data_IF_799779353763
#
_entry.id   IF_799779353763
#
_cell.length_a   1.000
_cell.length_b   1.000
_cell.length_c   1.000
_cell.angle_alpha   90.00
_cell.angle_beta   90.00
_cell.angle_gamma   90.00
#
_symmetry.space_group_name_H-M   'P 1'
#
loop_
_entity.id
_entity.type
_entity.pdbx_description
1 polymer ?
#
# COMPACT_ATOMS: atom_id res chain seq x y z
N UNK A 1 -40.77 -40.68 35.32
CA UNK A 1 -40.63 -39.60 36.04
C UNK A 1 -39.18 -39.34 35.36
N UNK A 2 -39.41 -37.99 34.70
CA UNK A 2 -38.62 -36.48 35.42
C UNK A 2 -37.43 -36.70 35.41
N UNK A 3 -36.86 -35.77 34.58
CA UNK A 3 -36.75 -34.15 34.24
C UNK A 3 -35.97 -34.28 33.24
N UNK A 4 -35.56 -33.62 31.74
CA UNK A 4 -35.32 -32.29 30.91
C UNK A 4 -34.82 -31.83 32.06
N UNK A 5 -33.17 -30.88 31.30
CA UNK A 5 -32.95 -29.33 31.72
C UNK A 5 -31.72 -29.65 29.94
N UNK A 6 -32.85 -28.75 29.02
CA UNK A 6 -32.35 -28.29 27.74
C UNK A 6 -31.21 -26.96 27.65
N UNK A 7 -30.34 -26.79 27.44
CA UNK A 7 -29.14 -25.88 27.44
C UNK A 7 -29.33 -25.73 26.11
N UNK A 8 -28.97 -23.64 25.16
CA UNK A 8 -29.57 -23.86 23.98
C UNK A 8 -28.59 -23.87 23.12
N UNK A 9 -28.36 -24.54 22.17
CA UNK A 9 -27.21 -23.82 20.86
C UNK A 9 -27.99 -22.66 20.35
N UNK A 10 -26.20 -21.38 20.72
CA UNK A 10 -26.48 -20.20 19.76
C UNK A 10 -25.20 -20.06 19.26
N UNK A 11 -25.33 -20.00 17.80
CA UNK A 11 -24.37 -19.18 16.56
C UNK A 11 -23.92 -20.10 16.05
N UNK A 12 -24.47 -20.52 15.13
CA UNK A 12 -23.69 -20.97 13.96
C UNK A 12 -23.20 -19.79 13.02
N UNK A 13 -22.04 -19.38 13.03
CA UNK A 13 -20.95 -18.78 12.39
C UNK A 13 -21.35 -18.70 10.40
N UNK A 14 -22.08 -17.67 10.24
CA UNK A 14 -22.05 -17.50 9.01
C UNK A 14 -20.73 -17.90 8.09
N UNK A 15 -20.65 -18.62 7.27
CA UNK A 15 -19.08 -19.16 6.81
C UNK A 15 -19.64 -18.40 5.00
N UNK A 16 -19.88 -16.88 4.87
CA UNK A 16 -20.03 -16.21 4.15
C UNK A 16 -18.13 -16.49 3.17
N UNK A 17 -18.12 -17.45 1.87
CA UNK A 17 -17.39 -17.70 1.30
C UNK A 17 -16.40 -16.55 0.53
N UNK A 18 -15.48 -16.34 0.72
CA UNK A 18 -15.06 -15.48 -0.27
C UNK A 18 -15.31 -14.70 -1.70
N UNK A 19 -15.83 -15.76 -2.24
CA UNK A 19 -16.42 -15.46 -3.49
C UNK A 19 -17.66 -14.73 -3.55
N UNK A 20 -18.38 -14.82 -2.69
CA UNK A 20 -19.61 -14.30 -2.54
C UNK A 20 -19.57 -12.75 -1.98
N UNK A 21 -18.38 -12.82 -1.22
CA UNK A 21 -18.11 -11.22 -1.37
C UNK A 21 -17.36 -10.67 -2.10
N UNK A 22 -16.65 -11.03 -3.25
CA UNK A 22 -16.44 -10.35 -4.38
C UNK A 22 -17.82 -10.18 -5.03
N UNK A 23 -19.07 -11.31 -5.14
CA UNK A 23 -19.79 -11.03 -6.38
C UNK A 23 -21.10 -10.02 -5.35
N UNK A 24 -21.13 -9.99 -3.91
CA UNK A 24 -21.69 -8.59 -3.79
C UNK A 24 -21.54 -7.53 -3.68
N UNK A 25 -20.11 -6.84 -4.06
CA UNK A 25 -19.03 -6.03 -4.17
C UNK A 25 -19.52 -5.74 -5.40
N UNK A 26 -18.81 -6.81 -6.55
CA UNK A 26 -18.87 -6.66 -8.13
C UNK A 26 -20.39 -6.29 -8.74
N UNK A 27 -21.90 -6.12 -8.33
CA UNK A 27 -22.94 -6.24 -7.69
C UNK A 27 -23.41 -4.57 -7.36
N UNK A 28 -22.58 -3.78 -6.76
CA UNK A 28 -22.57 -2.56 -6.24
C UNK A 28 -22.77 -1.46 -7.27
N UNK A 29 -22.97 -0.94 -7.96
CA UNK A 29 -23.00 0.11 -9.43
C UNK A 29 -22.39 1.33 -8.82
N UNK A 30 -21.60 2.12 -9.04
CA UNK A 30 -20.78 3.13 -8.40
C UNK A 30 -21.33 3.55 -6.77
N UNK A 31 -20.68 3.78 -5.79
CA UNK A 31 -20.55 4.36 -4.69
C UNK A 31 -20.77 5.83 -5.27
N UNK A 32 -22.39 6.16 -5.22
CA UNK A 32 -22.41 7.60 -5.36
C UNK A 32 -21.78 8.84 -4.69
N UNK A 33 -21.18 9.48 -5.76
CA UNK A 33 -20.16 11.00 -5.57
C UNK A 33 -21.41 12.22 -5.06
N UNK A 34 -21.58 12.52 -3.97
CA UNK A 34 -21.97 13.91 -3.74
C UNK A 34 -21.04 15.15 -3.94
N UNK A 35 -21.26 15.81 -5.47
CA UNK A 35 -20.23 16.91 -5.63
C UNK A 35 -20.67 18.39 -5.00
N UNK A 36 -21.02 19.20 -4.28
CA UNK A 36 -21.55 20.63 -4.50
C UNK A 36 -21.21 21.75 -6.08
N UNK A 37 -22.23 21.38 -7.02
CA UNK A 37 -21.86 21.72 -7.95
C UNK A 37 -21.94 23.28 -8.07
N UNK A 38 -22.07 24.44 -6.98
CA UNK A 38 -22.56 25.77 -6.94
C UNK A 38 -20.99 26.04 -6.82
N UNK A 39 -19.86 25.27 -7.16
CA UNK A 39 -18.31 25.76 -6.62
C UNK A 39 -17.93 25.85 -8.40
N UNK A 40 -18.54 25.92 -8.99
CA UNK A 40 -18.24 25.53 -10.43
C UNK A 40 -19.86 26.71 -11.31
N UNK A 41 -19.02 27.10 -12.34
CA UNK A 41 -19.53 28.35 -12.94
C UNK A 41 -20.18 27.68 -14.65
N UNK A 42 -19.37 26.21 -14.93
CA UNK A 42 -19.73 25.96 -16.08
C UNK A 42 -20.15 23.95 -15.54
N UNK A 43 -21.58 23.65 -15.58
CA UNK A 43 -21.54 22.45 -14.92
C UNK A 43 -22.13 21.50 -16.20
N UNK A 44 -21.93 20.90 -16.28
CA UNK A 44 -22.30 19.92 -17.90
C UNK A 44 -22.14 18.20 -17.93
N UNK A 45 -23.29 18.10 -18.64
CA UNK A 45 -23.27 17.13 -18.77
C UNK A 45 -23.04 16.66 -20.46
N UNK A 46 -22.14 15.49 -20.18
CA UNK A 46 -21.13 15.36 -21.22
C UNK A 46 -22.32 14.27 -22.66
N UNK A 47 -23.16 13.82 -21.84
CA UNK A 47 -24.25 13.10 -22.75
C UNK A 47 -25.05 14.15 -23.76
N UNK A 48 -25.73 15.12 -22.65
CA UNK A 48 -26.14 16.11 -23.28
C UNK A 48 -25.46 17.05 -24.30
N UNK A 49 -24.21 17.10 -23.79
CA UNK A 49 -23.04 18.04 -24.94
C UNK A 49 -22.72 17.07 -25.91
N UNK A 50 -23.35 15.65 -26.25
CA UNK A 50 -23.05 14.89 -27.22
C UNK A 50 -21.78 13.84 -27.19
N UNK A 51 -21.68 13.63 -25.73
CA UNK A 51 -20.65 12.06 -25.73
C UNK A 51 -21.26 11.22 -25.99
N UNK A 52 -20.72 10.18 -26.64
CA UNK A 52 -21.28 8.65 -26.89
C UNK A 52 -21.51 7.85 -25.61
N UNK A 53 -22.47 7.77 -24.80
CA UNK A 53 -22.54 6.96 -23.51
C UNK A 53 -22.66 4.97 -23.62
N UNK A 54 -22.59 4.58 -25.31
CA UNK A 54 -22.86 3.57 -25.82
C UNK A 54 -21.10 2.58 -25.96
N UNK A 55 -20.12 3.95 -25.95
CA UNK A 55 -18.90 3.27 -26.50
C UNK A 55 -18.54 2.83 -28.04
N UNK A 56 -18.64 2.91 -28.49
CA UNK A 56 -18.35 3.10 -30.08
C UNK A 56 -17.71 3.80 -30.37
N UNK A 57 -17.55 5.57 -29.68
CA UNK A 57 -16.60 6.66 -30.39
C UNK A 57 -16.63 7.42 -29.40
N UNK A 58 -14.76 7.35 -29.43
CA UNK A 58 -14.13 7.87 -28.38
C UNK A 58 -14.81 9.54 -28.06
N UNK A 59 -14.61 9.78 -26.93
CA UNK A 59 -15.02 10.97 -26.58
C UNK A 59 -13.84 12.06 -26.00
N UNK A 60 -13.29 11.43 -26.22
CA UNK A 60 -11.71 12.57 -26.06
C UNK A 60 -11.68 13.84 -26.66
N UNK A 61 -12.48 13.53 -28.28
CA UNK A 61 -12.27 15.23 -28.72
C UNK A 61 -13.20 16.08 -28.19
N UNK A 62 -14.54 15.46 -28.06
CA UNK A 62 -15.19 16.56 -27.22
C UNK A 62 -14.41 16.97 -25.35
N UNK A 63 -14.02 16.23 -24.91
CA UNK A 63 -13.86 16.20 -23.59
C UNK A 63 -12.51 17.11 -23.45
N UNK A 64 -12.03 16.91 -24.83
CA UNK A 64 -10.92 18.46 -24.71
C UNK A 64 -11.45 19.67 -25.29
N UNK A 65 -12.40 19.67 -25.82
CA UNK A 65 -13.64 21.06 -26.24
C UNK A 65 -14.18 21.31 -25.02
N UNK A 66 -14.76 20.85 -24.00
CA UNK A 66 -15.50 21.36 -22.81
C UNK A 66 -14.77 21.24 -21.65
N UNK A 67 -13.73 20.76 -21.60
CA UNK A 67 -12.77 20.97 -20.31
C UNK A 67 -12.23 22.39 -20.46
N UNK A 68 -12.00 22.84 -18.71
CA UNK A 68 -11.74 24.37 -18.89
C UNK A 68 -11.94 24.97 -17.43
N UNK A 69 -10.92 25.91 -17.15
CA UNK A 69 -10.98 26.36 -15.58
C UNK A 69 -12.58 25.96 -15.29
N UNK A 70 -12.52 26.28 -13.59
CA UNK A 70 -14.11 26.54 -13.32
C UNK A 70 -15.40 25.67 -14.01
N UNK A 71 -14.94 24.31 -14.31
CA UNK A 71 -15.56 23.30 -15.12
C UNK A 71 -16.05 22.32 -14.51
N UNK A 72 -17.06 21.53 -14.02
CA UNK A 72 -17.48 20.32 -14.04
C UNK A 72 -17.96 19.42 -14.98
N UNK A 73 -17.29 18.18 -15.85
CA UNK A 73 -17.85 17.42 -16.45
C UNK A 73 -19.14 16.25 -15.59
N UNK A 74 -19.86 15.93 -15.60
CA UNK A 74 -20.84 14.88 -15.45
C UNK A 74 -20.98 14.14 -16.75
N UNK A 75 -20.68 12.59 -15.86
CA UNK A 75 -20.90 11.41 -16.70
C UNK A 75 -21.85 10.67 -16.34
N UNK A 76 -23.35 10.80 -17.00
CA UNK A 76 -24.17 9.83 -16.63
C UNK A 76 -23.59 8.10 -16.60
N UNK A 77 -24.54 7.51 -16.20
CA UNK A 77 -24.49 5.85 -16.66
C UNK A 77 -24.38 5.79 -17.71
N UNK A 78 -23.45 4.90 -18.13
CA UNK A 78 -22.91 4.58 -19.52
C UNK A 78 -21.65 3.84 -19.52
N UNK A 79 -20.82 3.72 -21.03
CA UNK A 79 -19.71 3.05 -21.22
C UNK A 79 -19.26 3.93 -22.22
N UNK A 80 -18.01 4.84 -21.93
CA UNK A 80 -17.03 5.47 -22.23
C UNK A 80 -15.99 5.27 -23.43
N UNK A 81 -15.60 5.15 -23.91
CA UNK A 81 -14.89 4.81 -25.33
C UNK A 81 -13.60 6.05 -24.82
N UNK A 82 -12.03 5.83 -24.36
CA UNK A 82 -11.38 6.51 -24.82
C UNK A 82 -9.75 6.02 -24.97
N UNK A 83 -9.43 6.47 -26.36
CA UNK A 83 -8.37 6.09 -27.57
C UNK A 83 -6.94 7.13 -27.34
N UNK A 84 -7.39 8.32 -26.49
CA UNK A 84 -6.30 9.72 -26.27
C UNK A 84 -6.04 10.29 -24.60
N UNK A 85 -5.17 10.98 -25.01
CA UNK A 85 -5.29 11.58 -23.39
C UNK A 85 -6.26 12.54 -23.09
N UNK A 86 -6.61 13.66 -22.35
CA UNK A 86 -7.56 14.34 -22.10
C UNK A 86 -6.52 15.22 -21.15
N UNK A 87 -5.85 16.00 -21.49
CA UNK A 87 -5.02 17.26 -20.98
C UNK A 87 -4.95 18.61 -20.58
N UNK A 88 -5.29 18.99 -18.96
CA UNK A 88 -5.57 20.05 -18.73
C UNK A 88 -4.64 20.62 -17.59
N UNK A 89 -3.79 22.13 -17.23
CA UNK A 89 -2.63 22.16 -16.61
C UNK A 89 -3.14 23.64 -16.17
N UNK A 90 -2.67 24.30 -15.17
CA UNK A 90 -2.47 25.06 -14.21
C UNK A 90 -4.35 25.85 -14.13
N UNK A 91 -5.17 24.83 -14.20
CA UNK A 91 -6.42 25.33 -13.60
C UNK A 91 -6.66 25.51 -11.87
N UNK A 92 -7.32 26.31 -11.72
CA UNK A 92 -7.69 27.19 -10.19
C UNK A 92 -9.15 25.87 -9.92
N UNK A 93 -10.13 25.37 -10.56
CA UNK A 93 -10.59 24.21 -10.35
C UNK A 93 -11.03 23.62 -11.28
N UNK A 94 -11.85 21.92 -11.37
CA UNK A 94 -12.00 21.29 -12.28
C UNK A 94 -12.14 19.98 -11.71
N UNK A 95 -13.32 19.66 -12.29
CA UNK A 95 -14.45 18.51 -11.83
C UNK A 95 -14.58 17.38 -13.16
N UNK A 96 -14.42 15.83 -12.82
CA UNK A 96 -14.64 14.83 -13.58
C UNK A 96 -15.12 13.61 -13.11
N UNK A 97 -16.69 13.77 -13.19
CA UNK A 97 -17.59 12.73 -11.84
C UNK A 97 -18.73 11.74 -12.46
N UNK A 98 -18.51 10.77 -12.05
CA UNK A 98 -19.46 10.02 -12.55
C UNK A 98 -20.13 9.72 -11.28
N UNK A 99 -21.69 10.79 -11.13
CA UNK A 99 -22.16 10.48 -9.75
C UNK A 99 -23.36 9.41 -9.52
N UNK A 100 -23.48 8.63 -10.54
CA UNK A 100 -24.28 7.76 -10.27
C UNK A 100 -23.41 6.67 -10.99
N UNK A 101 -22.27 6.50 -11.31
CA UNK A 101 -21.42 5.42 -11.20
C UNK A 101 -21.46 5.34 -13.23
N UNK A 102 -20.12 5.14 -13.93
CA UNK A 102 -19.52 5.36 -15.32
C UNK A 102 -18.89 4.12 -15.73
N UNK A 103 -18.39 4.01 -16.79
CA UNK A 103 -17.23 3.06 -17.02
C UNK A 103 -16.94 3.44 -17.99
N UNK A 104 -15.58 4.08 -17.76
CA UNK A 104 -14.33 4.07 -19.05
C UNK A 104 -13.78 3.54 -19.83
N UNK A 105 -13.59 2.79 -20.73
CA UNK A 105 -13.15 2.11 -21.69
C UNK A 105 -11.79 2.59 -22.20
N UNK A 106 -10.57 2.49 -21.84
CA UNK A 106 -9.80 3.05 -22.36
C UNK A 106 -9.39 1.64 -24.16
N UNK A 107 -8.71 2.32 -24.89
CA UNK A 107 -8.35 1.86 -26.19
C UNK A 107 -6.54 0.98 -25.51
N UNK A 108 -6.47 -0.59 -26.50
CA UNK A 108 -5.29 -1.40 -25.59
C UNK A 108 -3.63 -0.08 -25.89
N UNK A 109 -2.80 -1.00 -26.00
CA UNK A 109 -1.52 -0.55 -26.35
C UNK A 109 -1.37 0.31 -27.70
N UNK A 110 -1.83 -0.42 -28.15
CA UNK A 110 -1.21 -0.43 -29.81
C UNK A 110 -1.99 0.73 -30.07
N UNK A 111 -3.67 1.07 -29.63
CA UNK A 111 -4.58 1.81 -30.39
C UNK A 111 -4.30 3.04 -29.39
N UNK A 112 -3.81 3.46 -28.54
CA UNK A 112 -4.05 4.30 -28.23
C UNK A 112 -2.96 5.51 -28.07
N UNK A 113 -3.41 6.64 -28.94
CA UNK A 113 -2.63 7.76 -29.41
C UNK A 113 -1.70 8.32 -28.59
N UNK A 114 -1.81 8.77 -27.21
CA UNK A 114 -0.87 10.15 -26.67
C UNK A 114 -0.30 8.25 -26.37
N UNK A 115 1.06 9.38 -26.70
CA UNK A 115 2.79 8.35 -26.36
C UNK A 115 3.01 7.69 -25.34
N UNK A 116 2.75 8.61 -23.90
CA UNK A 116 2.24 8.70 -22.72
C UNK A 116 1.39 7.42 -22.14
N UNK A 117 0.76 7.13 -22.94
CA UNK A 117 -0.65 6.49 -22.42
C UNK A 117 -1.19 6.40 -20.94
N UNK A 118 -2.41 7.51 -20.84
CA UNK A 118 -2.73 8.29 -20.24
C UNK A 118 -4.23 8.42 -20.51
N UNK A 119 -5.26 8.61 -19.55
CA UNK A 119 -6.76 9.29 -19.86
C UNK A 119 -6.46 10.18 -19.30
N UNK A 120 -6.42 10.43 -18.31
CA UNK A 120 -6.17 11.75 -17.85
C UNK A 120 -5.01 12.01 -17.07
N UNK A 121 -4.48 13.59 -17.88
CA UNK A 121 -3.48 14.43 -17.30
C UNK A 121 -3.90 15.50 -16.41
N UNK A 122 -3.72 15.89 -15.50
CA UNK A 122 -4.62 16.99 -14.96
C UNK A 122 -3.37 17.54 -14.18
N UNK A 123 -3.09 18.65 -14.42
CA UNK A 123 -1.67 19.40 -14.41
C UNK A 123 -0.21 19.14 -14.20
N UNK A 124 0.43 19.48 -14.30
CA UNK A 124 2.12 19.37 -14.51
C UNK A 124 3.01 19.58 -13.25
N UNK A 125 4.00 19.36 -12.50
CA UNK A 125 5.06 20.29 -11.31
C UNK A 125 5.34 21.55 -11.91
N UNK A 126 5.32 22.31 -12.94
CA UNK A 126 5.52 23.37 -13.37
C UNK A 126 4.43 24.34 -14.07
N UNK A 127 3.13 23.31 -13.90
CA UNK A 127 1.97 23.87 -13.99
C UNK A 127 1.18 23.41 -13.12
N UNK A 128 0.72 23.58 -12.47
CA UNK A 128 -0.16 22.29 -11.53
C UNK A 128 -1.77 22.99 -11.54
N UNK A 129 -2.52 21.95 -11.45
CA UNK A 129 -3.98 22.42 -11.07
C UNK A 129 -3.98 22.74 -9.32
N UNK A 130 -4.95 23.19 -9.28
CA UNK A 130 -6.06 23.21 -7.60
C UNK A 130 -7.70 22.90 -8.02
N UNK A 131 -8.04 22.45 -6.82
CA UNK A 131 -9.30 22.06 -6.30
C UNK A 131 -9.80 20.85 -7.51
N UNK A 132 -9.05 19.95 -7.90
CA UNK A 132 -9.57 18.73 -8.10
C UNK A 132 -10.44 18.00 -8.20
N UNK A 133 -11.77 17.53 -8.70
CA UNK A 133 -12.57 16.59 -8.17
C UNK A 133 -12.28 15.92 -9.44
N UNK A 134 -12.39 14.55 -8.84
CA UNK A 134 -12.03 13.24 -9.70
C UNK A 134 -13.19 11.67 -8.87
N UNK A 135 -13.82 11.40 -9.78
CA UNK A 135 -14.04 10.19 -9.48
C UNK A 135 -15.78 9.34 -9.36
N UNK A 136 -16.21 8.14 -9.31
CA UNK A 136 -17.54 7.69 -9.38
C UNK A 136 -17.45 6.96 -10.27
N UNK A 137 -15.67 6.16 -11.68
CA UNK A 137 -15.48 5.31 -12.21
C UNK A 137 -14.92 4.31 -12.19
N UNK A 138 -15.86 3.23 -12.62
CA UNK A 138 -15.03 2.32 -13.36
C UNK A 138 -14.77 2.27 -14.62
N UNK A 139 -13.45 1.75 -14.31
CA UNK A 139 -12.20 1.52 -15.78
C UNK A 139 -12.19 0.25 -16.32
N UNK A 140 -12.63 0.07 -17.19
CA UNK A 140 -12.39 -1.57 -17.98
C UNK A 140 -11.12 -1.57 -18.60
N UNK A 141 -10.38 -2.38 -18.11
CA UNK A 141 -9.66 -2.94 -18.67
C UNK A 141 -9.02 -4.15 -18.80
N UNK A 142 -10.24 -5.21 -19.04
CA UNK A 142 -9.77 -6.39 -19.48
C UNK A 142 -9.94 -6.91 -20.71
N UNK A 143 -9.39 -6.09 -21.42
CA UNK A 143 -9.26 -6.56 -22.70
C UNK A 143 -7.66 -6.69 -22.81
N UNK A 144 -7.13 -7.76 -23.84
CA UNK A 144 -5.68 -7.69 -23.56
C UNK A 144 -4.99 -6.57 -23.84
N UNK A 145 -3.51 -6.49 -23.23
CA UNK A 145 -2.46 -5.53 -24.15
C UNK A 145 -3.42 -3.75 -23.46
N UNK A 146 -4.06 -3.90 -22.42
CA UNK A 146 -4.92 -3.14 -22.00
C UNK A 146 -4.31 -2.51 -20.57
N UNK A 147 -4.14 -1.21 -20.13
CA UNK A 147 -3.33 -0.96 -18.99
C UNK A 147 -2.91 0.78 -19.43
N UNK A 148 -3.94 1.62 -18.89
CA UNK A 148 -3.51 2.84 -19.02
C UNK A 148 -3.62 3.83 -18.07
N UNK A 149 -2.72 4.53 -17.21
CA UNK A 149 -2.97 5.51 -16.49
C UNK A 149 -3.93 6.12 -16.27
N UNK A 150 -5.00 5.69 -15.66
CA UNK A 150 -6.41 6.07 -15.28
C UNK A 150 -6.17 7.78 -15.09
N UNK A 151 -5.12 8.15 -14.00
CA UNK A 151 -5.02 9.59 -13.87
C UNK A 151 -3.60 9.88 -13.07
N UNK A 152 -3.14 11.11 -13.68
CA UNK A 152 -1.83 11.64 -13.61
C UNK A 152 -2.45 12.97 -12.72
N UNK A 153 -2.30 13.34 -11.35
CA UNK A 153 -2.55 14.65 -11.16
C UNK A 153 -1.31 15.15 -10.49
N UNK A 154 -0.93 15.82 -10.94
CA UNK A 154 -0.24 17.13 -10.36
C UNK A 154 -0.97 18.74 -9.62
N UNK A 155 -1.28 18.62 -8.42
CA UNK A 155 -2.19 19.25 -7.91
C UNK A 155 -1.73 20.38 -6.78
N UNK A 156 -1.49 21.56 -6.42
CA UNK A 156 -1.20 22.43 -5.81
C UNK A 156 -1.98 22.02 -4.60
N UNK A 157 -2.82 22.49 -4.47
CA UNK A 157 -3.47 22.19 -3.51
C UNK A 157 -4.97 21.67 -3.80
N UNK A 158 -5.89 20.88 -3.16
CA UNK A 158 -7.60 20.57 -3.09
C UNK A 158 -7.53 19.47 -3.75
N UNK A 159 -6.80 18.37 -4.10
CA UNK A 159 -7.00 17.27 -4.74
C UNK A 159 -8.08 16.48 -4.19
N UNK A 160 -9.27 16.10 -4.32
CA UNK A 160 -9.68 15.05 -4.22
C UNK A 160 -10.50 13.53 -5.28
N UNK A 161 -9.55 12.76 -4.79
CA UNK A 161 -10.37 11.82 -6.37
C UNK A 161 -10.73 10.57 -5.00
N UNK A 162 -12.03 10.08 -5.25
CA UNK A 162 -13.04 9.37 -4.70
C UNK A 162 -13.29 8.27 -5.63
N UNK A 163 -13.54 7.06 -5.24
CA UNK A 163 -14.49 5.43 -5.74
C UNK A 163 -14.25 5.58 -7.58
N UNK A 164 -12.53 5.27 -7.41
CA UNK A 164 -12.08 4.92 -8.86
C UNK A 164 -11.69 3.57 -8.70
N UNK A 165 -12.21 2.29 -9.67
CA UNK A 165 -11.98 0.86 -9.53
C UNK A 165 -11.86 0.78 -11.25
N UNK A 166 -10.39 -0.19 -10.89
CA UNK A 166 -9.93 -0.55 -11.68
C UNK A 166 -9.98 -1.84 -12.40
N UNK A 167 -11.03 -2.32 -13.19
CA UNK A 167 -11.45 -3.31 -13.92
C UNK A 167 -10.84 -4.09 -14.42
N UNK A 168 -9.59 -5.51 -14.48
CA UNK A 168 -9.11 -6.38 -15.20
C UNK A 168 -7.78 -5.94 -14.56
N UNK A 169 -6.39 -6.60 -15.21
CA UNK A 169 -5.16 -6.63 -14.79
C UNK A 169 -4.42 -5.81 -15.32
N UNK A 170 -3.76 -5.15 -15.30
CA UNK A 170 -2.83 -3.80 -16.09
C UNK A 170 -1.64 -4.83 -17.09
N UNK A 171 -2.35 -5.27 -18.24
CA UNK A 171 -1.19 -5.72 -19.51
C UNK A 171 -0.81 -5.30 -20.49
N UNK A 172 -0.69 -3.81 -20.21
CA UNK A 172 0.11 -3.18 -21.51
C UNK A 172 1.10 -2.96 -21.00
N UNK A 173 1.87 -2.66 -19.81
CA UNK A 173 2.88 -2.42 -19.54
C UNK A 173 3.49 -1.15 -19.02
N UNK A 174 2.60 -0.27 -19.70
CA UNK A 174 2.59 1.67 -19.46
C UNK A 174 2.91 1.50 -17.30
N UNK A 175 2.66 3.08 -17.78
CA UNK A 175 3.25 3.40 -15.93
C UNK A 175 1.67 3.06 -15.54
N UNK A 176 1.15 2.74 -13.81
CA UNK A 176 0.62 2.25 -13.20
C UNK A 176 -0.70 3.31 -13.24
N UNK A 177 -2.16 2.67 -12.55
CA UNK A 177 -3.36 3.59 -13.00
C UNK A 177 -3.17 4.41 -12.04
N UNK A 178 -2.41 5.08 -11.18
CA UNK A 178 -2.53 6.54 -10.32
C UNK A 178 -1.22 7.13 -9.99
N UNK A 179 -0.94 8.43 -10.58
CA UNK A 179 0.23 9.52 -9.85
C UNK A 179 -0.72 10.24 -9.36
N UNK A 180 -0.16 10.65 -8.20
CA UNK A 180 -0.56 12.06 -7.72
C UNK A 180 0.21 12.39 -6.82
N UNK A 181 0.41 14.01 -7.07
CA UNK A 181 1.68 14.62 -6.09
C UNK A 181 0.33 16.12 -5.82
N UNK A 182 1.10 16.27 -4.94
CA UNK A 182 0.78 17.81 -4.44
C UNK A 182 1.77 18.75 -4.34
N UNK A 183 1.84 19.61 -4.84
CA UNK A 183 3.15 20.43 -5.04
C UNK A 183 3.23 21.32 -4.55
N UNK A 184 2.61 21.64 -4.05
CA UNK A 184 2.29 23.19 -2.67
C UNK A 184 2.62 22.52 -1.53
N UNK A 185 3.63 22.28 -0.79
CA UNK A 185 4.48 22.44 0.78
C UNK A 185 3.50 22.54 1.99
N UNK A 186 2.53 23.53 1.63
CA UNK A 186 0.87 24.16 2.47
C UNK A 186 -0.10 23.08 1.84
N UNK A 187 -0.36 22.34 0.32
CA UNK A 187 -1.14 22.20 -0.19
C UNK A 187 -1.70 20.81 0.57
N UNK A 188 -2.97 20.18 0.11
CA UNK A 188 -3.12 18.71 0.63
C UNK A 188 -4.05 18.47 -0.46
N UNK A 189 -4.24 16.74 -0.10
CA UNK A 189 -5.13 16.12 -0.93
C UNK A 189 -5.80 15.02 -0.17
N UNK A 190 -6.76 13.96 -0.74
CA UNK A 190 -7.16 12.97 -0.49
C UNK A 190 -7.19 11.99 -1.87
N UNK A 191 -6.84 11.11 -1.54
CA UNK A 191 -7.63 9.58 -2.51
C UNK A 191 -7.84 8.48 -2.02
N UNK A 192 -9.43 8.48 -1.95
CA UNK A 192 -9.91 7.85 -1.40
C UNK A 192 -10.73 6.56 -2.09
N UNK A 193 -11.08 5.18 -1.53
CA UNK A 193 -11.39 4.02 -2.53
C UNK A 193 -11.07 3.93 -3.89
N UNK A 194 -9.81 4.15 -4.43
CA UNK A 194 -8.78 4.02 -5.57
C UNK A 194 -8.34 2.38 -5.21
N UNK A 195 -9.58 1.57 -6.18
CA UNK A 195 -9.23 0.31 -6.04
C UNK A 195 -8.51 -0.48 -7.45
N UNK A 196 -7.43 -1.06 -7.29
CA UNK A 196 -6.68 -1.84 -8.59
C UNK A 196 -6.36 -3.12 -8.01
N UNK A 197 -6.82 -4.27 -7.70
CA UNK A 197 -6.66 -4.78 -6.83
C UNK A 197 -6.32 -6.34 -8.15
N UNK A 198 -6.53 -6.07 -8.95
CA UNK A 198 -5.81 -7.26 -9.89
C UNK A 198 -4.92 -7.14 -10.29
N UNK A 199 -3.57 -6.11 -9.94
CA UNK A 199 -2.55 -5.80 -10.40
C UNK A 199 -2.20 -5.33 -11.51
N UNK A 200 -1.07 -6.01 -12.25
CA UNK A 200 -0.40 -6.11 -13.16
C UNK A 200 0.37 -7.60 -13.70
N UNK A 201 0.55 -7.54 -15.33
CA UNK A 201 1.31 -8.64 -15.42
C UNK A 201 2.83 -8.11 -15.13
N UNK A 202 3.76 -9.23 -15.15
CA UNK A 202 4.93 -9.18 -15.09
C UNK A 202 5.19 -8.18 -16.74
N UNK A 203 6.20 -7.20 -16.61
CA UNK A 203 6.80 -6.17 -17.58
C UNK A 203 7.18 -7.02 -18.69
N UNK A 204 8.35 -8.54 -18.73
CA UNK A 204 8.22 -9.39 -19.50
C UNK A 204 7.31 -9.79 -20.74
N UNK A 205 5.68 -9.67 -20.03
CA UNK A 205 5.02 -10.30 -20.76
C UNK A 205 4.01 -9.40 -20.84
N UNK A 206 4.62 -7.44 -21.16
CA UNK A 206 3.51 -7.21 -22.13
C UNK A 206 4.23 -6.30 -23.23
N UNK A 207 3.30 -5.84 -23.82
CA UNK A 207 3.93 -4.99 -25.29
C UNK A 207 5.16 -3.97 -25.11
N UNK A 208 4.52 -3.53 -24.25
CA UNK A 208 6.09 -2.20 -23.81
C UNK A 208 7.37 -3.10 -23.47
N UNK A 209 7.68 -3.68 -23.15
CA UNK A 209 8.90 -4.67 -22.92
C UNK A 209 9.97 -4.74 -24.19
N UNK A 210 8.85 -4.52 -25.46
CA UNK A 210 9.66 -4.55 -26.95
C UNK A 210 10.42 -3.41 -26.68
N UNK A 211 10.53 -2.06 -26.32
CA UNK A 211 10.24 -1.20 -26.35
C UNK A 211 11.31 -0.43 -25.44
N UNK A 212 11.21 -0.91 -23.82
CA UNK A 212 11.35 -0.76 -22.91
C UNK A 212 11.87 -1.79 -21.75
N UNK A 213 12.79 -2.60 -22.04
CA UNK A 213 12.85 -3.82 -21.19
C UNK A 213 13.40 -3.75 -19.77
N UNK A 214 13.72 -2.16 -19.57
CA UNK A 214 14.43 -2.18 -18.50
C UNK A 214 13.51 -1.81 -17.39
N UNK A 215 12.47 -1.24 -17.92
CA UNK A 215 11.31 -0.80 -17.10
C UNK A 215 10.65 -1.80 -16.17
N UNK A 216 10.77 -1.81 -14.77
CA UNK A 216 10.10 -2.86 -13.50
C UNK A 216 8.77 -2.87 -13.79
N UNK A 217 8.35 -2.22 -14.85
CA UNK A 217 6.85 -2.14 -14.95
C UNK A 217 5.72 -1.14 -13.89
N UNK A 218 4.59 -0.86 -14.04
CA UNK A 218 3.57 -0.39 -13.35
C UNK A 218 3.38 -0.78 -11.63
N UNK A 219 3.89 0.41 -10.74
CA UNK A 219 3.29 0.95 -9.78
C UNK A 219 1.75 0.97 -9.70
N UNK A 220 1.11 0.19 -8.25
CA UNK A 220 -0.35 0.53 -8.38
C UNK A 220 -0.67 2.33 -8.18
N UNK A 221 -0.19 3.02 -7.30
CA UNK A 221 -0.21 4.45 -6.82
C UNK A 221 1.15 4.70 -6.63
N UNK A 222 1.34 5.84 -7.31
CA UNK A 222 3.06 6.45 -7.66
C UNK A 222 2.30 7.94 -6.91
N UNK A 223 3.34 8.43 -5.60
CA UNK A 223 3.77 10.12 -6.09
C UNK A 223 5.63 10.08 -6.06
N UNK A 224 5.56 11.32 -6.74
CA UNK A 224 7.26 11.59 -6.91
C UNK A 224 7.63 12.36 -6.60
N UNK A 225 8.89 12.59 -6.80
CA UNK A 225 9.90 14.13 -6.21
C UNK A 225 8.53 15.38 -6.24
N UNK A 226 7.58 15.52 -7.13
CA UNK A 226 6.84 16.58 -6.81
C UNK A 226 6.25 16.47 -5.87
N UNK A 227 5.77 15.82 -5.22
CA UNK A 227 4.78 15.89 -3.88
C UNK A 227 5.56 16.58 -2.92
N UNK A 228 5.14 17.35 -2.80
CA UNK A 228 6.11 18.58 -1.04
C UNK A 228 5.20 18.79 -0.38
N UNK A 229 3.44 18.42 -0.72
CA UNK A 229 2.08 19.12 0.61
C UNK A 229 2.33 17.95 1.19
N UNK A 230 0.72 17.54 1.45
CA UNK A 230 0.02 16.17 2.26
C UNK A 230 -0.96 15.69 1.33
N UNK A 231 -0.60 14.62 1.13
CA UNK A 231 -1.57 13.42 0.60
C UNK A 231 -2.37 12.60 1.70
N UNK A 232 -3.03 12.29 1.92
CA UNK A 232 -4.16 10.91 2.33
C UNK A 232 -4.61 10.03 1.67
N UNK A 233 -4.06 8.87 1.36
CA UNK A 233 -4.39 7.32 0.39
C UNK A 233 -5.76 6.95 1.74
N UNK A 234 -6.89 6.83 1.64
CA UNK A 234 -7.88 6.08 2.39
C UNK A 234 -8.57 5.25 1.71
N UNK A 235 -8.68 3.82 2.59
CA UNK A 235 -9.46 2.65 1.82
C UNK A 235 -8.96 2.58 0.38
N UNK A 236 -7.94 2.48 0.28
CA UNK A 236 -7.42 2.02 -1.26
C UNK A 236 -7.11 0.56 -1.28
N UNK A 237 -7.26 -0.01 -2.27
CA UNK A 237 -7.37 -1.43 -2.44
C UNK A 237 -6.14 -2.01 -3.77
N UNK A 238 -5.12 -1.98 -3.48
CA UNK A 238 -3.82 -2.51 -4.58
C UNK A 238 -3.30 -3.87 -4.47
N UNK A 239 -3.13 -4.41 -6.18
CA UNK A 239 -2.93 -5.58 -6.58
C UNK A 239 -1.75 -5.76 -6.30
N UNK A 240 -1.25 -7.37 -7.29
CA UNK A 240 -0.36 -7.67 -7.37
C UNK A 240 0.82 -6.38 -8.51
N UNK A 241 0.90 -5.94 -8.14
CA UNK A 241 1.96 -5.02 -9.49
C UNK A 241 3.04 -5.02 -9.88
N UNK A 242 3.86 -5.03 -10.69
CA UNK A 242 4.88 -5.74 -11.30
C UNK A 242 6.53 -5.22 -10.48
N UNK A 243 5.81 -3.36 -9.72
CA UNK A 243 6.94 -2.76 -8.83
C UNK A 243 6.15 -2.72 -7.56
N UNK A 244 5.48 -1.63 -7.02
CA UNK A 244 5.35 -1.48 -6.03
C UNK A 244 3.47 -1.21 -5.88
N UNK A 245 2.89 -1.93 -4.91
CA UNK A 245 1.23 -1.96 -4.76
C UNK A 245 1.38 0.22 -4.18
N UNK A 246 1.91 0.73 -3.53
CA UNK A 246 2.09 1.89 -2.60
C UNK A 246 3.08 2.30 -2.88
N UNK A 247 4.14 3.04 -3.80
CA UNK A 247 5.56 3.96 -3.84
C UNK A 247 4.97 5.26 -3.90
N UNK A 248 5.32 5.89 -2.35
CA UNK A 248 5.43 7.73 -1.97
C UNK A 248 6.98 7.63 -1.66
N UNK A 249 8.08 7.90 -2.17
CA UNK A 249 9.71 8.46 -1.63
C UNK A 249 9.17 9.83 -2.02
N UNK A 250 8.83 10.96 -1.27
CA UNK A 250 8.65 12.44 -2.05
C UNK A 250 9.62 13.12 -0.58
N UNK A 251 9.08 14.55 -1.38
CA UNK A 251 9.50 15.53 0.48
C UNK A 251 8.25 16.07 0.95
N UNK A 252 7.24 15.11 0.59
CA UNK A 252 6.10 15.94 1.18
C UNK A 252 5.95 14.69 2.75
N UNK A 253 4.31 14.70 2.98
CA UNK A 253 3.78 14.38 4.24
C UNK A 253 2.68 12.98 3.49
N UNK A 254 2.80 11.76 3.98
CA UNK A 254 2.33 10.86 3.40
C UNK A 254 1.01 10.10 4.82
N UNK A 255 -0.10 9.82 4.39
CA UNK A 255 -1.03 9.07 5.15
C UNK A 255 -1.52 8.11 4.43
N UNK A 256 -1.56 6.74 5.55
CA UNK A 256 -2.50 5.92 4.64
C UNK A 256 -3.23 5.29 5.79
N UNK A 257 -4.48 5.54 5.34
CA UNK A 257 -5.72 5.36 6.26
C UNK A 257 -6.73 4.34 6.14
N UNK A 258 -6.71 2.54 6.37
CA UNK A 258 -7.42 1.49 6.44
C UNK A 258 -6.85 1.02 4.67
N UNK A 259 -7.76 0.29 4.33
CA UNK A 259 -7.16 -0.47 2.95
C UNK A 259 -6.49 -2.44 2.79
N UNK A 260 -6.16 -2.14 1.67
CA UNK A 260 -5.80 -3.88 1.61
C UNK A 260 -4.64 -3.59 0.09
N UNK A 261 -3.58 -3.57 0.43
CA UNK A 261 -1.97 -3.72 -0.25
C UNK A 261 -1.69 -5.18 -0.10
N UNK A 262 -1.63 -5.57 -1.49
CA UNK A 262 -1.47 -7.44 -1.83
C UNK A 262 -0.61 -7.79 -2.63
N UNK A 263 0.81 -8.50 -2.43
CA UNK A 263 1.08 -9.47 -3.60
C UNK A 263 1.75 -8.92 -4.87
N UNK A 264 2.31 -7.18 -4.60
CA UNK A 264 3.03 -6.59 -5.28
C UNK A 264 4.56 -6.79 -5.36
N UNK A 265 5.30 -6.97 -6.35
CA UNK A 265 6.50 -7.17 -6.59
C UNK A 265 7.53 -6.64 -5.32
N UNK A 266 7.74 -5.77 -5.10
CA UNK A 266 8.85 -5.02 -4.40
C UNK A 266 8.68 -4.48 -2.84
N UNK A 267 7.17 -3.71 -2.69
CA UNK A 267 7.16 -3.25 -1.89
C UNK A 267 5.17 -3.34 -1.84
N UNK A 268 4.24 -3.94 -0.84
CA UNK A 268 3.09 -3.66 -0.67
C UNK A 268 2.87 -2.05 -0.57
N UNK A 269 3.30 -1.26 0.70
CA UNK A 269 3.56 -0.25 1.22
C UNK A 269 4.63 -0.02 1.32
N UNK A 270 5.36 1.53 0.54
CA UNK A 270 6.81 2.06 0.62
C UNK A 270 6.61 3.53 0.63
N UNK A 271 6.97 3.90 2.06
CA UNK A 271 7.02 5.08 2.17
C UNK A 271 8.14 6.08 1.86
N UNK A 272 8.56 7.15 2.26
CA UNK A 272 9.52 8.19 2.51
C UNK A 272 9.09 9.60 2.10
N UNK A 273 9.91 10.24 2.94
CA UNK A 273 9.18 11.77 2.89
C UNK A 273 9.79 12.69 4.35
N UNK A 274 8.89 13.29 4.19
CA UNK A 274 9.26 14.62 5.58
C UNK A 274 8.69 13.67 6.89
N UNK A 275 7.38 13.14 7.09
CA UNK A 275 6.36 12.32 8.27
C UNK A 275 5.41 11.65 7.19
N UNK A 276 4.45 11.23 8.29
CA UNK A 276 3.29 10.12 7.69
C UNK A 276 2.87 8.90 8.34
N UNK A 277 2.16 8.43 7.70
CA UNK A 277 1.20 7.82 9.21
C UNK A 277 0.78 6.43 8.20
N UNK A 278 0.49 4.92 8.86
CA UNK A 278 0.51 3.80 8.14
C UNK A 278 -1.02 3.49 9.25
N UNK A 279 -1.94 3.15 9.12
CA UNK A 279 -3.32 3.29 10.23
C UNK A 279 -3.77 2.27 9.64
N UNK A 280 -4.92 1.50 10.27
CA UNK A 280 -5.86 0.05 10.32
C UNK A 280 -5.42 -0.57 8.80
N UNK A 281 -4.27 -0.52 8.31
CA UNK A 281 -3.67 -1.21 6.99
C UNK A 281 -3.79 -2.70 6.60
N UNK A 282 -4.20 -3.10 6.31
CA UNK A 282 -4.18 -4.67 5.62
C UNK A 282 -2.95 -5.09 4.80
N UNK A 283 -1.28 -6.14 5.07
CA UNK A 283 -0.89 -6.25 3.90
C UNK A 283 -1.03 -7.75 4.17
N UNK A 284 -1.30 -8.18 2.87
CA UNK A 284 -0.77 -9.76 2.50
C UNK A 284 -0.34 -10.05 1.31
N UNK A 285 0.76 -11.18 1.80
CA UNK A 285 1.85 -11.35 0.62
C UNK A 285 1.46 -12.94 0.51
N UNK A 286 0.52 -13.60 0.06
CA UNK A 286 0.47 -14.73 -0.17
C UNK A 286 0.56 -15.87 -0.90
N UNK A 287 0.73 -14.80 -2.24
CA UNK A 287 1.36 -15.81 -3.24
C UNK A 287 2.90 -15.22 -3.62
N UNK A 288 3.57 -15.76 -4.46
CA UNK A 288 4.78 -15.44 -4.92
C UNK A 288 4.11 -15.08 -6.83
N UNK A 289 5.08 -14.07 -7.13
CA UNK A 289 4.74 -13.60 -8.36
C UNK A 289 5.74 -14.62 -9.42
N UNK A 290 4.67 -14.63 -10.50
CA UNK A 290 5.22 -15.77 -11.97
C UNK A 290 5.22 -14.33 -13.00
N UNK A 291 6.63 -14.23 -13.71
CA UNK A 291 8.05 -15.58 -13.80
C UNK A 291 8.62 -14.82 -12.26
N UNK A 292 9.41 -15.43 -11.90
CA UNK A 292 11.12 -15.17 -11.17
C UNK A 292 11.05 -15.24 -9.84
N UNK A 293 12.11 -14.75 -8.62
CA UNK A 293 11.32 -15.02 -7.47
C UNK A 293 10.86 -13.38 -7.12
N UNK A 294 10.34 -13.16 -6.78
CA UNK A 294 9.64 -11.72 -5.86
C UNK A 294 10.22 -11.48 -4.46
N UNK A 295 10.29 -9.86 -4.91
CA UNK A 295 11.31 -9.09 -3.62
C UNK A 295 10.04 -8.83 -2.36
N UNK A 296 9.02 -9.45 -2.29
CA UNK A 296 7.86 -9.03 -1.59
C UNK A 296 7.94 -8.49 -0.31
N UNK A 297 8.31 -7.08 -0.29
CA UNK A 297 8.38 -6.81 1.43
C UNK A 297 6.71 -6.33 1.68
N UNK A 298 6.41 -6.10 2.61
CA UNK A 298 5.08 -5.63 3.59
C UNK A 298 5.14 -4.37 3.31
N UNK A 299 5.59 -4.01 4.44
CA UNK A 299 6.19 -2.29 4.98
C UNK A 299 7.47 -1.88 4.56
N UNK A 300 7.73 -0.76 3.95
CA UNK A 300 8.95 -0.31 4.35
C UNK A 300 9.04 1.20 4.00
N UNK A 301 9.72 1.65 5.38
CA UNK A 301 9.80 3.02 5.93
C UNK A 301 10.91 3.28 5.63
N UNK A 302 10.94 4.26 4.38
CA UNK A 302 12.46 4.15 3.65
C UNK A 302 13.73 5.61 3.85
N UNK A 303 12.92 6.94 4.56
CA UNK A 303 13.26 8.17 4.47
C UNK A 303 12.25 8.46 5.70
N UNK A 304 12.84 9.88 6.45
CA UNK A 304 12.01 10.85 6.88
C UNK A 304 11.79 10.67 8.61
N UNK A 305 10.68 11.53 8.92
CA UNK A 305 10.63 11.36 10.41
C UNK A 305 9.77 11.44 10.91
N UNK A 306 9.32 11.12 11.85
CA UNK A 306 8.43 10.71 12.84
C UNK A 306 6.97 9.95 12.29
N UNK A 307 7.34 8.79 11.66
CA UNK A 307 6.13 7.92 11.02
C UNK A 307 5.56 7.29 11.98
N UNK A 308 4.59 7.23 11.89
CA UNK A 308 3.78 6.01 13.06
C UNK A 308 2.90 4.79 11.97
N UNK A 309 3.08 3.51 12.69
CA UNK A 309 3.02 2.62 12.10
C UNK A 309 1.66 1.81 12.97
N UNK A 310 0.46 2.35 12.85
CA UNK A 310 -0.72 2.17 13.96
C UNK A 310 -2.06 0.94 13.49
N UNK A 311 -1.74 0.00 14.54
CA UNK A 311 -3.20 -1.31 14.08
C UNK A 311 -2.80 -1.93 12.55
N UNK A 312 -1.61 -1.60 12.02
CA UNK A 312 -1.17 -2.26 10.93
C UNK A 312 -0.99 -4.18 11.44
N UNK A 313 -1.75 -4.82 10.20
CA UNK A 313 -1.70 -6.07 10.08
C UNK A 313 -1.01 -6.81 8.49
N UNK A 314 0.21 -7.12 8.70
CA UNK A 314 0.68 -7.82 7.44
C UNK A 314 0.70 -9.35 7.94
N UNK A 315 0.35 -9.86 6.71
CA UNK A 315 0.51 -11.60 6.69
C UNK A 315 0.87 -12.04 5.46
N UNK A 316 2.15 -12.91 6.28
CA UNK A 316 3.17 -13.34 4.50
C UNK A 316 3.27 -15.18 5.24
N UNK A 317 2.27 -15.80 4.24
CA UNK A 317 2.44 -17.22 4.52
C UNK A 317 3.30 -18.06 3.82
N UNK A 318 3.68 -16.98 2.72
CA UNK A 318 5.28 -17.68 1.60
C UNK A 318 6.04 -16.61 1.72
N UNK A 319 6.31 -16.03 2.56
CA UNK A 319 7.29 -14.64 2.26
C UNK A 319 8.29 -15.09 1.31
N UNK A 320 8.53 -13.74 0.69
CA UNK A 320 9.66 -13.90 -0.82
C UNK A 320 10.41 -12.87 0.20
N UNK A 321 10.04 -11.84 0.74
CA UNK A 321 10.82 -10.65 1.88
C UNK A 321 10.53 -10.58 2.94
N UNK A 322 10.98 -8.94 3.77
CA UNK A 322 10.46 -8.66 5.21
C UNK A 322 9.26 -8.49 5.09
N UNK A 323 8.99 -8.98 6.41
CA UNK A 323 7.24 -7.94 6.97
C UNK A 323 7.24 -6.90 6.96
N UNK A 324 8.07 -5.99 8.34
CA UNK A 324 8.46 -4.23 8.28
C UNK A 324 9.52 -4.39 7.90
N UNK A 325 10.04 -3.36 7.61
CA UNK A 325 11.50 -2.47 7.42
C UNK A 325 11.52 -1.05 7.38
N UNK A 326 12.32 -0.92 8.27
CA UNK A 326 12.89 0.94 8.94
C UNK A 326 14.19 0.98 8.13
N UNK A 327 14.20 1.38 7.12
CA UNK A 327 15.33 1.83 6.56
C UNK A 327 16.93 2.47 6.84
N UNK A 328 17.87 2.33 6.23
CA UNK A 328 18.82 3.49 6.68
C UNK A 328 18.43 5.19 6.69
N UNK A 329 18.18 5.91 5.84
CA UNK A 329 17.83 6.95 5.89
C UNK A 329 16.48 7.52 6.81
N UNK A 330 16.02 6.99 7.60
CA UNK A 330 14.76 7.39 8.12
C UNK A 330 15.14 7.56 9.83
N UNK A 331 14.85 8.34 9.94
CA UNK A 331 15.18 9.37 11.45
C UNK A 331 14.30 9.07 12.93
N UNK A 332 13.25 8.56 12.57
CA UNK A 332 12.49 7.67 13.38
C UNK A 332 11.28 7.44 13.04
N UNK A 333 10.80 6.48 13.50
CA UNK A 333 9.57 5.50 13.25
C UNK A 333 8.99 4.94 14.99
N UNK A 334 7.53 5.13 14.75
CA UNK A 334 6.48 4.03 15.81
C UNK A 334 5.81 3.10 15.34
N UNK A 335 6.03 1.64 15.76
CA UNK A 335 4.92 1.12 15.11
C UNK A 335 4.79 0.21 16.41
N UNK A 336 2.67 0.72 16.27
CA UNK A 336 2.62 0.21 17.39
C UNK A 336 0.99 -0.40 17.43
N UNK A 337 0.48 -1.70 18.27
CA UNK A 337 -0.67 -2.24 18.21
C UNK A 337 -1.29 -2.87 16.60
N UNK A 338 0.33 -3.16 16.67
CA UNK A 338 0.32 -4.22 15.05
C UNK A 338 0.88 -5.52 15.21
N UNK A 339 0.77 -6.44 14.07
CA UNK A 339 0.48 -8.01 13.85
C UNK A 339 1.23 -8.15 12.73
N UNK A 340 2.47 -8.97 12.54
CA UNK A 340 3.29 -9.03 11.74
C UNK A 340 3.28 -11.13 11.58
N UNK A 341 2.57 -11.40 10.49
CA UNK A 341 2.82 -12.90 10.45
C UNK A 341 3.10 -13.97 9.29
N UNK A 342 4.43 -14.38 10.08
CA UNK A 342 5.67 -15.26 8.99
C UNK A 342 5.38 -16.39 8.79
N UNK A 343 5.36 -17.08 7.59
CA UNK A 343 5.36 -18.45 7.10
C UNK A 343 6.59 -18.99 7.39
N UNK A 344 6.78 -19.90 6.88
CA UNK A 344 7.74 -21.08 7.53
C UNK A 344 8.77 -21.13 5.96
N UNK A 345 9.56 -20.12 5.94
CA UNK A 345 10.18 -19.79 4.59
C UNK A 345 11.56 -18.95 5.66
N UNK A 346 12.77 -19.83 5.21
CA UNK A 346 14.12 -19.84 5.68
C UNK A 346 14.53 -18.45 5.48
N UNK A 347 15.48 -17.70 6.24
CA UNK A 347 15.91 -16.17 5.52
C UNK A 347 14.69 -14.73 5.49
N UNK A 348 13.57 -15.34 6.56
CA UNK A 348 12.66 -14.00 6.10
C UNK A 348 11.95 -13.41 7.39
N UNK A 349 12.77 -12.19 7.44
CA UNK A 349 12.23 -11.51 9.10
C UNK A 349 11.21 -11.40 8.98
N UNK A 350 10.39 -10.62 10.15
CA UNK A 350 9.36 -10.07 10.53
C UNK A 350 9.60 -8.76 10.29
N UNK A 351 9.93 -7.93 11.77
CA UNK A 351 10.24 -6.82 11.55
C UNK A 351 11.73 -6.47 11.36
N UNK A 352 12.09 -5.47 10.60
CA UNK A 352 13.67 -5.41 10.59
C UNK A 352 14.41 -3.87 10.71
N UNK A 353 15.29 -3.38 11.44
CA UNK A 353 15.59 -2.27 11.67
C UNK A 353 16.74 -2.42 11.33
N UNK A 354 17.26 -1.56 10.19
CA UNK A 354 18.31 -1.15 9.59
C UNK A 354 19.15 -0.57 10.31
N UNK A 355 20.59 -0.50 10.24
CA UNK A 355 21.70 0.03 11.08
C UNK A 355 21.76 1.19 11.09
N UNK A 356 21.58 1.93 9.84
CA UNK A 356 21.54 3.80 9.93
C UNK A 356 19.63 4.37 10.80
N UNK A 357 18.92 3.12 10.59
CA UNK A 357 17.86 3.70 11.03
C UNK A 357 18.15 4.48 12.30
N UNK A 358 17.59 5.96 12.70
CA UNK A 358 17.68 6.47 13.57
C UNK A 358 16.42 5.99 14.90
N UNK A 359 15.74 6.83 15.61
CA UNK A 359 15.14 6.37 17.02
C UNK A 359 13.61 5.78 16.34
N UNK A 360 13.90 4.08 16.64
CA UNK A 360 12.27 3.61 16.63
C UNK A 360 12.23 2.80 18.15
N UNK A 361 10.89 3.23 17.93
CA UNK A 361 9.89 2.07 18.60
C UNK A 361 9.05 1.39 18.26
N UNK A 362 9.06 0.20 18.93
CA UNK A 362 7.96 -1.00 18.46
C UNK A 362 7.12 -1.30 20.08
N UNK A 363 6.04 -1.40 19.88
CA UNK A 363 5.62 -1.31 21.01
C UNK A 363 3.69 -2.09 20.59
N UNK A 364 3.69 -2.96 21.89
CA UNK A 364 1.64 -3.51 22.03
C UNK A 364 1.82 -4.61 20.58
N UNK A 365 3.08 -5.09 20.05
CA UNK A 365 3.20 -5.52 18.84
C UNK A 365 3.17 -7.09 19.01
N UNK A 366 2.55 -7.82 17.97
CA UNK A 366 2.58 -9.51 17.71
C UNK A 366 3.55 -10.13 16.59
N UNK A 367 4.26 -10.59 16.83
CA UNK A 367 5.28 -11.76 15.42
C UNK A 367 4.61 -12.86 15.71
N UNK A 368 3.86 -13.37 15.25
CA UNK A 368 4.18 -15.07 14.71
C UNK A 368 4.98 -15.44 13.40
N UNK A 369 5.70 -15.93 14.32
CA UNK A 369 6.85 -16.34 13.24
C UNK A 369 6.98 -17.91 13.49
N UNK A 370 6.82 -18.29 11.76
CA UNK A 370 7.05 -20.01 11.33
C UNK A 370 8.12 -20.38 10.87
N UNK A 371 8.91 -19.22 10.12
CA UNK A 371 10.40 -19.34 9.68
C UNK A 371 11.60 -19.88 10.57
N UNK A 372 13.00 -20.00 10.04
CA UNK A 372 13.57 -19.98 11.17
C UNK A 372 14.12 -18.77 11.31
N UNK A 373 14.28 -17.45 10.78
CA UNK A 373 15.03 -16.23 10.71
C UNK A 373 13.83 -15.52 11.99
N UNK A 374 14.40 -14.34 12.23
CA UNK A 374 14.27 -13.10 13.44
C UNK A 374 12.57 -13.05 13.50
N UNK A 375 12.32 -12.74 14.36
CA UNK A 375 10.32 -12.19 14.56
C UNK A 375 10.96 -10.66 14.16
N UNK A 376 12.35 -10.53 15.53
CA UNK A 376 12.30 -9.02 15.15
C UNK A 376 13.82 -8.75 15.24
N UNK A 377 14.60 -7.95 14.13
CA UNK A 377 16.21 -7.75 13.83
C UNK A 377 15.96 -6.75 13.99
N UNK A 378 17.06 -5.44 14.98
CA UNK A 378 17.81 -4.75 15.18
C UNK A 378 19.19 -4.67 14.73
N UNK A 379 19.62 -4.27 13.54
CA UNK A 379 20.83 -4.04 13.22
C UNK A 379 21.99 -2.66 13.98
N UNK A 380 22.61 -2.45 14.11
CA UNK A 380 23.30 -1.69 14.93
C UNK A 380 24.95 -1.20 14.03
N UNK A 381 25.20 0.13 14.57
CA UNK A 381 26.56 0.17 14.65
C UNK A 381 26.76 1.34 15.64
N UNK A 382 28.36 1.39 16.23
CA UNK A 382 28.25 2.02 16.72
C UNK A 382 27.80 3.16 17.25
N UNK A 383 27.31 4.10 16.61
CA UNK A 383 26.79 5.56 16.76
C UNK A 383 25.30 5.39 16.43
N UNK A 384 24.69 4.26 16.56
CA UNK A 384 23.31 4.02 16.27
C UNK A 384 22.42 5.24 17.24
N UNK A 385 20.80 5.43 16.83
CA UNK A 385 19.93 6.35 17.99
C UNK A 385 19.60 4.95 18.59
N UNK A 386 18.73 5.15 19.68
CA UNK A 386 18.24 3.99 20.16
C UNK A 386 17.01 3.02 19.72
N UNK A 387 16.39 2.36 20.20
CA UNK A 387 15.77 1.33 19.78
C UNK A 387 15.21 0.78 20.86
N UNK A 388 13.66 1.00 21.33
CA UNK A 388 12.48 0.89 22.61
C UNK A 388 11.92 -0.72 21.84
N UNK A 389 11.82 -2.11 22.19
CA UNK A 389 10.74 -2.31 21.94
C UNK A 389 10.08 -3.39 23.44
N UNK A 390 8.78 -2.68 23.55
CA UNK A 390 8.08 -2.27 24.68
C UNK A 390 6.79 -3.41 24.65
N UNK A 391 6.49 -4.66 25.37
CA UNK A 391 5.48 -5.41 25.28
C UNK A 391 4.94 -5.79 23.64
N UNK A 392 6.33 -6.76 23.29
CA UNK A 392 6.62 -7.42 22.01
C UNK A 392 5.83 -9.20 22.42
N UNK A 393 5.21 -9.35 21.64
CA UNK A 393 5.25 -11.13 21.90
C UNK A 393 5.57 -11.26 20.45
N UNK A 394 6.15 -12.71 20.70
CA UNK A 394 6.47 -13.25 19.57
C UNK A 394 6.31 -14.70 19.84
N UNK A 395 5.32 -15.26 18.86
CA UNK A 395 5.08 -16.26 18.44
C UNK A 395 4.84 -17.00 17.34
N UNK A 396 5.06 -18.94 17.39
CA UNK A 396 5.01 -19.83 16.43
C UNK A 396 5.72 -21.23 16.46
N UNK A 397 5.69 -21.74 15.63
CA UNK A 397 6.33 -23.21 15.44
C UNK A 397 7.64 -22.99 14.85
N UNK A 398 8.43 -22.39 14.71
CA UNK A 398 9.41 -21.51 13.30
C UNK A 398 10.46 -22.75 14.04
N UNK A 399 11.12 -23.72 13.57
CA UNK A 399 12.53 -24.63 13.44
C UNK A 399 13.36 -23.82 13.64
N UNK A 400 14.18 -23.93 14.90
CA UNK A 400 15.55 -23.63 15.04
C UNK A 400 16.69 -24.11 13.97
N UNK A 401 17.51 -23.27 13.03
CA UNK A 401 18.64 -23.81 12.76
C UNK A 401 19.73 -23.59 13.85
N UNK A 402 20.41 -24.36 14.10
CA UNK A 402 21.82 -24.14 14.47
C UNK A 402 22.22 -22.89 14.89
N UNK A 403 22.24 -21.96 16.04
CA UNK A 403 22.62 -20.58 16.45
C UNK A 403 21.72 -19.35 15.62
N UNK A 404 19.73 -19.61 15.98
CA UNK A 404 19.25 -18.83 15.45
C UNK A 404 18.25 -18.22 16.71
N UNK A 405 17.84 -17.37 16.63
CA UNK A 405 17.19 -16.40 17.49
C UNK A 405 16.22 -15.80 17.15
N UNK A 406 15.19 -15.88 17.86
CA UNK A 406 13.95 -14.96 17.98
C UNK A 406 14.16 -14.04 17.95
N UNK A 407 14.93 -12.56 18.71
CA UNK A 407 15.25 -11.89 18.13
C UNK A 407 16.63 -11.94 18.66
N UNK A 408 16.85 -10.53 17.62
CA UNK A 408 18.12 -10.48 17.40
C UNK A 408 18.90 -8.70 17.57
N UNK A 409 19.67 -8.52 19.26
CA UNK A 409 19.96 -6.92 19.00
C UNK A 409 21.19 -7.06 18.61
N UNK A 410 21.48 -6.20 17.78
CA UNK A 410 23.21 -5.93 17.06
C UNK A 410 23.58 -4.66 17.29
N UNK A 411 22.44 -3.48 18.19
CA UNK A 411 22.65 -2.16 18.08
C UNK A 411 22.52 -1.99 19.44
N UNK A 412 23.95 -0.82 20.01
CA UNK A 412 24.03 -0.25 21.14
C UNK A 412 23.14 0.52 21.84
N UNK A 413 22.38 0.59 23.04
CA UNK A 413 21.14 1.31 23.56
C UNK A 413 19.97 1.10 23.72
N UNK A 414 19.90 -0.31 23.15
CA UNK A 414 18.73 -0.66 22.49
C UNK A 414 17.96 -1.22 24.06
N UNK A 415 16.45 -1.19 24.30
CA UNK A 415 16.10 -1.23 25.45
C UNK A 415 14.95 -2.55 24.82
N UNK A 416 14.72 -3.47 25.70
CA UNK A 416 13.83 -4.51 25.88
C UNK A 416 13.01 -4.28 27.40
N UNK A 417 11.37 -4.17 26.64
CA UNK A 417 10.68 -4.39 28.08
C UNK A 417 9.41 -4.80 27.83
N UNK A 418 9.13 -5.62 29.18
CA UNK A 418 7.83 -6.72 28.43
C UNK A 418 7.95 -7.59 27.15
N UNK A 419 8.79 -8.06 27.07
CA UNK A 419 9.03 -8.67 25.84
C UNK A 419 9.14 -10.76 26.59
N UNK A 420 7.68 -10.88 25.23
CA UNK A 420 7.86 -12.36 25.68
C UNK A 420 7.78 -12.87 24.35
N UNK A 421 8.32 -14.16 24.18
CA UNK A 421 8.98 -14.89 22.94
C UNK A 421 8.38 -16.47 23.71
N UNK A 422 7.47 -16.56 22.88
CA UNK A 422 6.38 -18.09 23.06
C UNK A 422 6.92 -18.89 21.87
N UNK A 423 8.05 -19.59 21.82
CA UNK A 423 8.11 -20.19 20.45
C UNK A 423 9.20 -21.92 20.69
N UNK A 424 7.92 -22.94 20.60
CA UNK A 424 8.38 -24.26 21.10
C UNK A 424 9.00 -24.96 20.17
N UNK A 425 9.40 -24.29 19.18
CA UNK A 425 9.84 -25.07 17.70
C UNK A 425 10.55 -26.11 18.18
N UNK A 426 10.56 -27.23 17.10
CA UNK A 426 11.34 -28.44 16.83
C UNK A 426 12.80 -28.30 17.41
N UNK A 427 13.40 -27.53 17.44
CA UNK A 427 15.06 -27.28 17.35
C UNK A 427 15.49 -26.18 18.08
N UNK A 428 16.37 -26.27 18.84
CA UNK A 428 17.45 -25.28 19.58
C UNK A 428 17.17 -23.87 19.32
N UNK A 429 16.31 -23.38 19.11
CA UNK A 429 16.10 -21.75 18.44
C UNK A 429 16.61 -21.02 19.91
N UNK A 430 17.52 -20.06 19.79
CA UNK A 430 17.60 -19.07 20.82
C UNK A 430 16.37 -18.05 20.90
N UNK A 431 16.28 -17.24 22.00
CA UNK A 431 15.05 -16.31 22.24
C UNK A 431 15.84 -14.87 22.41
N UNK A 432 16.43 -14.41 23.02
CA UNK A 432 16.72 -13.17 22.69
C UNK A 432 18.28 -13.04 22.18
N UNK A 433 18.91 -13.02 21.70
CA UNK A 433 20.18 -12.83 21.36
C UNK A 433 20.54 -11.48 21.22
N UNK A 434 21.84 -10.91 22.34
CA UNK A 434 22.49 -9.57 22.29
C UNK A 434 23.66 -9.67 22.14
N UNK A 435 24.12 -8.80 21.09
CA UNK A 435 25.57 -8.65 20.41
C UNK A 435 25.68 -7.44 20.53
N UNK A 436 25.86 -6.21 21.47
CA UNK A 436 25.91 -4.84 21.52
C UNK A 436 26.35 -4.53 22.78
N UNK A 437 26.64 -3.83 23.42
CA UNK A 437 27.13 -3.04 24.75
C UNK A 437 25.72 -1.76 24.83
N UNK A 438 25.35 -2.04 25.99
CA UNK A 438 24.57 -0.95 26.85
C UNK A 438 22.53 -1.05 26.68
N UNK A 439 22.58 -2.86 26.55
CA UNK A 439 21.19 -2.96 26.55
C UNK A 439 20.83 -3.21 27.81
N UNK A 440 19.70 -2.85 27.65
CA UNK A 440 18.20 -2.85 28.98
C UNK A 440 17.60 -4.22 28.60
N UNK A 441 17.20 -5.12 29.56
CA UNK A 441 16.40 -6.34 29.50
C UNK A 441 15.46 -6.14 30.64
N UNK A 442 14.17 -5.63 30.75
CA UNK A 442 13.74 -5.87 31.66
C UNK A 442 11.73 -6.04 31.40
N UNK A 443 11.66 -7.15 32.50
CA UNK A 443 10.38 -7.61 32.50
C UNK A 443 9.98 -8.85 31.37
N UNK A 444 9.09 -8.98 31.06
CA UNK A 444 8.83 -9.92 29.84
C UNK A 444 8.87 -11.90 30.66
N UNK A 445 8.99 -12.50 29.47
CA UNK A 445 9.49 -14.33 29.84
C UNK A 445 9.71 -14.89 28.23
N UNK A 446 10.56 -16.35 28.47
CA UNK A 446 10.67 -16.52 27.37
C UNK A 446 10.55 -18.24 27.77
N UNK A 447 9.67 -18.38 26.74
CA UNK A 447 9.33 -20.03 26.58
C UNK A 447 9.73 -21.09 25.42
N UNK A 448 10.62 -21.82 25.48
CA UNK A 448 10.93 -22.78 25.04
C UNK A 448 11.03 -24.57 24.91
N UNK A 449 11.01 -25.67 24.21
CA UNK A 449 11.35 -26.71 24.20
C UNK A 449 12.34 -27.44 24.78
N UNK A 450 13.65 -26.83 24.52
CA UNK A 450 14.94 -27.09 24.87
C UNK A 450 16.03 -25.95 26.09
N UNK A 451 16.77 -26.58 26.93
CA UNK A 451 17.31 -25.79 27.99
C UNK A 451 18.58 -24.95 26.77
N UNK A 452 18.40 -23.75 26.22
CA UNK A 452 19.86 -23.28 25.30
C UNK A 452 19.65 -22.08 26.50
N UNK A 453 21.67 -21.44 26.41
CA UNK A 453 21.39 -20.68 27.22
C UNK A 453 20.77 -19.50 26.83
N UNK A 454 20.35 -18.44 27.76
CA UNK A 454 20.19 -16.98 27.39
C UNK A 454 21.49 -16.85 27.92
N UNK A 455 22.64 -16.08 26.95
CA UNK A 455 23.35 -15.42 26.85
C UNK A 455 22.94 -14.16 27.34
N UNK A 456 22.56 -13.67 28.16
CA UNK A 456 22.80 -12.16 28.23
C UNK A 456 24.18 -11.57 29.07
N UNK A 457 24.71 -11.11 28.07
CA UNK A 457 26.49 -10.25 28.39
C UNK A 457 25.39 -9.26 29.24
N UNK A 458 25.05 -9.39 30.41
CA UNK A 458 24.50 -8.31 31.16
C UNK A 458 25.89 -7.63 31.40
N UNK A 459 25.88 -6.26 31.16
CA UNK A 459 26.94 -5.14 31.70
C UNK A 459 25.91 -4.04 32.11
N UNK A 460 25.22 -4.01 33.64
CA UNK A 460 24.88 -3.64 34.00
C UNK A 460 25.80 -2.82 34.85
N UNK A 461 26.35 -1.56 34.48
CA UNK A 461 27.40 -1.14 35.52
C UNK A 461 26.10 0.05 36.12
N UNK A 462 26.23 -0.05 37.47
CA UNK A 462 25.09 1.27 38.23
C UNK A 462 24.85 2.52 37.78
#
# INVERSE_FOLDING_TARGET
MKNEETYPSVIESSSDSPRQVQQQLGQLGGYPIAVDESRYDRVIDVVEAGADNTGGTSIVPLLQQLKGDNTLLKFPPGRYYMDDEVRLTGFVNFGVIAPNGATLVPADYETFNAANRRLFRLGVYYAPGRDLRFGGFSIDQRAPNTGIRVLEAEIADGLDVRNVEVIGQHSSGTGGPGLFNITDPAGSGTVERFWAQSGSVPQSQTPRYQVDPEYWGPTGILSTAAHQGTITYRACRLGSFADNGLYCVTTGTTNVSGGIYQNSHNSQVRLGGVTGTIQNVTVRVDRQRDPGPSEQRGIRIQSGSNYVIDNATVTMPQPSNLGITIMDDNSSTTIRNSSVSMGSVSGKHGIVIYSGAGTVTVSNTTVTMNGSANAVQVNGEANASNVLLDGITVTGNAPGTTWRESIRIARPGTELRNVTVNQPGSDNRDGVFVNANNVLVTGGGVTKRHGGRSESSSKTIP
#
